data_IF_944753258307
#
_entry.id   IF_944753258307
#
_cell.length_a   1.000
_cell.length_b   1.000
_cell.length_c   1.000
_cell.angle_alpha   90.00
_cell.angle_beta   90.00
_cell.angle_gamma   90.00
#
_symmetry.space_group_name_H-M   'P 1'
#
loop_
_entity.id
_entity.type
_entity.pdbx_description
1 polymer ?
#
# COMPACT_ATOMS: atom_id res chain seq x y z
N UNK A 1 -17.24 -13.16 13.75
CA UNK A 1 -17.75 -14.26 12.47
C UNK A 1 -16.32 -14.92 11.34
N UNK A 2 -16.18 -15.80 10.81
CA UNK A 2 -14.82 -15.72 9.91
C UNK A 2 -15.74 -16.22 8.64
N UNK A 3 -15.51 -14.76 7.74
CA UNK A 3 -15.47 -14.65 6.98
C UNK A 3 -15.05 -16.29 5.93
N UNK A 4 -16.14 -16.63 4.74
CA UNK A 4 -15.64 -17.96 3.85
C UNK A 4 -14.45 -17.66 3.24
N UNK A 5 -13.81 -18.19 2.60
CA UNK A 5 -12.63 -18.12 1.99
C UNK A 5 -12.62 -17.80 1.02
N UNK A 6 -13.27 -17.80 0.25
CA UNK A 6 -13.63 -17.09 -0.66
C UNK A 6 -13.90 -16.16 -0.97
N UNK A 7 -14.15 -14.96 -0.14
CA UNK A 7 -14.31 -13.55 0.35
C UNK A 7 -13.22 -13.49 1.03
N UNK A 8 -12.17 -14.19 1.69
CA UNK A 8 -10.08 -13.88 1.80
C UNK A 8 -9.99 -13.90 0.23
N UNK A 9 -9.62 -14.46 -0.24
CA UNK A 9 -9.34 -14.62 -1.77
C UNK A 9 -9.79 -13.37 -2.66
N UNK A 10 -10.75 -12.92 -2.53
CA UNK A 10 -11.36 -12.34 -3.13
C UNK A 10 -10.77 -10.44 -2.94
N UNK A 11 -11.00 -10.71 -1.11
CA UNK A 11 -10.22 -9.18 -0.90
C UNK A 11 -8.64 -9.69 -0.62
N UNK A 12 -7.80 -10.80 -0.82
CA UNK A 12 -6.63 -10.55 -0.93
C UNK A 12 -6.18 -9.90 -2.39
N UNK A 13 -7.16 -10.48 -3.59
CA UNK A 13 -6.69 -10.27 -4.99
C UNK A 13 -7.18 -8.28 -5.20
N UNK A 14 -8.24 -7.74 -4.37
CA UNK A 14 -8.40 -5.96 -4.29
C UNK A 14 -7.14 -5.48 -3.65
N UNK A 15 -6.23 -6.59 -2.75
CA UNK A 15 -5.37 -5.37 -2.46
C UNK A 15 -4.19 -5.78 -2.86
N UNK A 16 -3.86 -7.01 -3.36
CA UNK A 16 -2.75 -6.85 -4.36
C UNK A 16 -2.91 -5.30 -5.57
N UNK A 17 -4.04 -5.77 -6.49
CA UNK A 17 -3.80 -4.77 -7.21
C UNK A 17 -4.02 -3.41 -6.06
N UNK A 18 -4.64 -3.01 -5.50
CA UNK A 18 -4.64 -1.35 -4.80
C UNK A 18 -2.98 -1.47 -3.84
N UNK A 19 -2.35 -2.29 -3.94
CA UNK A 19 -0.87 -1.99 -3.75
C UNK A 19 -0.19 -1.80 -5.32
N UNK A 20 -0.50 -2.35 -6.04
CA UNK A 20 0.18 -2.34 -6.98
C UNK A 20 0.19 -0.88 -7.78
N UNK A 21 -1.25 -0.46 -7.82
CA UNK A 21 -1.75 0.89 -7.85
C UNK A 21 -0.66 1.99 -6.46
N UNK A 22 -1.11 2.08 -5.46
CA UNK A 22 -0.36 2.77 -4.79
C UNK A 22 1.39 3.18 -4.93
N UNK A 23 1.62 2.22 -5.56
CA UNK A 23 3.19 2.00 -5.75
C UNK A 23 3.56 2.41 -7.26
N UNK A 24 2.74 2.41 -7.60
CA UNK A 24 2.84 2.78 -9.08
C UNK A 24 2.55 4.47 -8.62
N UNK A 25 1.85 5.23 -8.12
CA UNK A 25 1.41 6.15 -7.74
C UNK A 25 3.09 6.90 -7.17
N UNK A 26 3.48 6.25 -6.37
CA UNK A 26 4.23 6.33 -5.27
C UNK A 26 5.57 7.61 -5.90
N UNK A 27 5.49 8.95 -5.36
CA UNK A 27 6.05 9.78 -6.44
C UNK A 27 7.51 9.91 -6.12
N UNK A 28 8.50 9.43 -7.15
CA UNK A 28 10.14 8.97 -6.98
C UNK A 28 10.59 10.47 -6.36
N UNK A 29 11.27 10.25 -5.58
CA UNK A 29 12.55 11.01 -4.49
C UNK A 29 12.76 11.85 -5.49
N UNK A 30 12.60 13.45 -5.33
CA UNK A 30 12.39 14.85 -5.96
C UNK A 30 14.33 14.92 -6.40
N UNK A 31 14.77 15.18 -7.99
CA UNK A 31 16.22 15.29 -7.90
C UNK A 31 17.17 15.82 -8.07
N UNK A 32 16.45 17.17 -7.41
CA UNK A 32 17.01 18.55 -7.00
C UNK A 32 16.19 19.45 -5.82
N UNK A 33 17.36 19.50 -4.48
CA UNK A 33 16.78 20.13 -3.77
C UNK A 33 15.71 21.44 -3.16
N UNK A 34 16.23 22.24 -4.82
CA UNK A 34 15.86 23.31 -5.15
C UNK A 34 14.75 24.38 -4.71
N UNK A 35 13.23 23.38 -4.43
CA UNK A 35 12.11 23.87 -3.77
C UNK A 35 11.66 23.51 -2.76
N UNK A 36 11.94 24.23 -1.99
CA UNK A 36 11.77 23.96 -0.40
C UNK A 36 10.25 23.75 -0.38
N UNK A 37 9.27 24.78 -1.03
CA UNK A 37 7.81 24.27 -0.72
C UNK A 37 7.37 23.24 -1.42
N UNK A 38 7.73 22.72 -2.52
CA UNK A 38 7.26 21.93 -3.19
C UNK A 38 7.71 20.53 -2.77
N UNK A 39 8.84 20.65 -1.65
CA UNK A 39 9.51 19.73 -0.84
C UNK A 39 8.81 18.48 0.22
N UNK A 40 8.15 20.24 0.92
CA UNK A 40 7.32 19.54 1.64
C UNK A 40 5.87 19.13 1.25
N UNK A 41 5.21 19.32 0.40
CA UNK A 41 4.09 18.49 -0.32
C UNK A 41 4.60 17.37 -0.95
N UNK A 42 5.57 17.34 -1.35
CA UNK A 42 6.45 16.51 -1.80
C UNK A 42 6.38 15.05 -0.77
N UNK A 43 7.06 15.24 0.82
CA UNK A 43 7.17 14.55 1.69
C UNK A 43 5.47 14.13 2.42
N UNK A 44 4.95 15.08 2.04
CA UNK A 44 3.67 14.80 3.29
C UNK A 44 2.65 13.61 2.41
N UNK A 45 2.98 14.04 0.47
CA UNK A 45 2.12 13.04 -0.14
C UNK A 45 2.87 11.42 0.30
N UNK A 46 4.31 11.30 -0.27
CA UNK A 46 4.87 10.60 -0.11
C UNK A 46 4.38 9.16 1.59
N UNK A 47 4.78 10.00 2.76
CA UNK A 47 4.53 9.75 3.88
C UNK A 47 2.63 9.24 3.46
N UNK A 48 1.89 9.42 3.03
CA UNK A 48 0.83 9.28 3.55
C UNK A 48 0.67 8.16 2.83
N UNK A 49 1.15 8.14 1.20
CA UNK A 49 1.01 6.37 0.38
C UNK A 49 1.66 5.78 0.84
N UNK A 50 3.35 5.57 1.62
CA UNK A 50 3.26 4.83 2.04
C UNK A 50 3.13 3.91 3.39
N UNK A 51 2.48 4.89 4.52
CA UNK A 51 1.28 4.89 5.40
C UNK A 51 0.45 3.52 5.03
N UNK A 52 -0.29 4.15 3.60
CA UNK A 52 -1.29 3.32 3.14
C UNK A 52 -0.34 2.31 2.88
N UNK A 53 0.23 2.42 1.82
CA UNK A 53 0.74 1.05 1.56
C UNK A 53 1.05 0.06 3.16
N UNK A 54 1.93 0.58 3.49
CA UNK A 54 1.87 -0.45 5.09
C UNK A 54 0.77 -1.20 5.72
N UNK A 55 0.14 -0.47 5.57
CA UNK A 55 -1.46 -1.14 6.54
C UNK A 55 -2.42 -1.96 5.67
N UNK A 56 -2.02 -1.80 4.23
CA UNK A 56 -2.73 -3.02 3.11
C UNK A 56 -1.46 -4.08 3.33
N UNK A 57 0.10 -3.76 3.31
CA UNK A 57 1.11 -5.08 2.88
C UNK A 57 0.61 -5.86 4.47
N UNK A 58 0.45 -5.57 5.55
CA UNK A 58 0.27 -5.96 7.03
C UNK A 58 -1.34 -7.05 6.55
N UNK A 59 -2.75 -5.94 6.19
CA UNK A 59 -3.33 -7.12 5.80
C UNK A 59 -3.44 -7.76 4.44
N UNK A 60 -2.80 -7.62 3.89
CA UNK A 60 -2.13 -9.13 2.53
C UNK A 60 -1.35 -10.40 3.94
N UNK A 61 -0.49 -9.50 4.56
CA UNK A 61 -0.21 -10.89 4.75
C UNK A 61 -0.69 -11.83 6.10
N UNK A 62 -1.19 -10.97 6.76
CA UNK A 62 -2.56 -11.87 7.75
C UNK A 62 -3.76 -12.68 6.69
N UNK A 63 -3.69 -12.21 5.91
CA UNK A 63 -4.72 -13.07 4.77
C UNK A 63 -4.13 -13.67 4.33
N UNK A 64 -2.89 -13.49 3.70
CA UNK A 64 -2.10 -15.42 3.25
C UNK A 64 -1.86 -16.17 4.24
N UNK A 65 -1.34 -15.60 5.57
CA UNK A 65 -1.56 -16.92 6.73
C UNK A 65 -2.43 -17.35 7.10
N UNK A 66 -3.87 -16.61 6.96
CA UNK A 66 -5.41 -17.13 6.97
C UNK A 66 -5.93 -17.90 6.40
N UNK A 67 -5.28 -17.82 4.71
CA UNK A 67 -5.49 -18.91 3.73
C UNK A 67 -4.14 -20.20 3.97
N UNK A 68 -2.76 -19.96 4.30
CA UNK A 68 -2.05 -21.21 4.45
C UNK A 68 -0.79 -20.79 3.53
N UNK A 69 -1.04 -19.35 2.72
CA UNK A 69 -0.10 -19.00 1.48
C UNK A 69 1.11 -18.45 1.74
N UNK A 70 1.51 -18.74 2.73
CA UNK A 70 2.74 -18.07 3.52
C UNK A 70 3.89 -19.64 3.02
#
# INVERSE_FOLDING_TARGET
>A
MNQPEDERRARLSEIEESLDRLRADLPAPPGDAGDFVDSGQYLAQREELQGQIELLEAERERLRDSLGLS
#
